data_IF_804123825084
#
_entry.id   IF_804123825084
#
_cell.length_a   1.000
_cell.length_b   1.000
_cell.length_c   1.000
_cell.angle_alpha   90.00
_cell.angle_beta   90.00
_cell.angle_gamma   90.00
#
_symmetry.space_group_name_H-M   'P 1'
#
loop_
_entity.id
_entity.type
_entity.pdbx_description
1 polymer ?
#
# COMPACT_ATOMS: atom_id res chain seq x y z
N UNK A 1 -13.76 22.00 25.31
CA UNK A 1 -13.45 22.94 26.81
C UNK A 1 -14.54 22.79 27.48
N UNK A 2 -14.26 22.11 28.46
CA UNK A 2 -15.16 21.90 29.57
C UNK A 2 -16.49 23.19 29.84
N UNK A 3 -17.47 22.77 29.88
CA UNK A 3 -18.72 23.97 29.86
C UNK A 3 -18.33 24.85 31.46
N UNK A 4 -18.14 24.00 32.55
CA UNK A 4 -17.97 24.96 33.76
C UNK A 4 -16.35 25.81 33.58
N UNK A 5 -15.69 25.96 32.63
CA UNK A 5 -14.74 26.89 31.98
C UNK A 5 -14.80 27.76 31.45
N UNK A 6 -16.12 27.59 30.36
CA UNK A 6 -16.75 28.81 29.49
C UNK A 6 -17.63 29.75 30.40
N UNK A 7 -18.63 29.30 31.94
CA UNK A 7 -19.34 29.64 32.76
C UNK A 7 -18.40 30.33 33.41
N UNK A 8 -17.48 30.08 34.37
CA UNK A 8 -16.39 30.50 35.15
C UNK A 8 -15.81 32.15 33.76
N UNK A 9 -15.30 31.71 32.74
CA UNK A 9 -14.84 33.22 31.89
C UNK A 9 -16.14 33.86 31.47
N UNK A 10 -17.11 34.01 31.42
CA UNK A 10 -18.43 34.07 31.36
C UNK A 10 -19.09 35.50 32.20
N UNK A 11 -18.36 34.81 33.36
CA UNK A 11 -18.87 35.34 34.68
C UNK A 11 -18.21 36.24 35.12
N UNK A 12 -16.75 35.98 34.57
CA UNK A 12 -15.59 36.53 35.08
C UNK A 12 -15.67 38.47 34.01
N UNK A 13 -15.97 37.98 32.65
CA UNK A 13 -15.93 38.91 31.59
C UNK A 13 -17.53 39.81 32.20
N UNK A 14 -18.79 39.40 32.40
CA UNK A 14 -19.83 39.92 33.01
C UNK A 14 -19.58 41.11 34.36
N UNK A 15 -18.34 40.48 35.34
CA UNK A 15 -18.58 41.03 35.95
C UNK A 15 -17.23 42.13 36.43
N UNK A 16 -16.62 41.85 35.10
CA UNK A 16 -15.53 43.35 34.61
C UNK A 16 -16.79 44.15 34.01
N UNK A 17 -17.14 44.04 33.21
CA UNK A 17 -18.06 44.82 32.41
C UNK A 17 -19.39 45.57 33.54
N UNK A 18 -19.97 45.24 34.42
CA UNK A 18 -20.09 45.32 35.55
C UNK A 18 -19.56 46.66 36.64
N UNK A 19 -18.37 45.80 36.82
CA UNK A 19 -17.30 46.99 37.80
C UNK A 19 -17.26 48.26 37.23
N UNK A 20 -17.30 48.20 35.59
CA UNK A 20 -17.00 49.38 34.74
C UNK A 20 -18.16 50.18 34.89
N UNK A 21 -19.27 49.36 35.10
CA UNK A 21 -20.85 50.46 34.85
C UNK A 21 -20.62 51.11 36.46
N UNK A 22 -21.16 49.95 37.38
CA UNK A 22 -20.75 50.70 38.88
C UNK A 22 -19.76 51.56 39.31
N UNK A 23 -18.64 51.82 38.83
CA UNK A 23 -17.67 52.51 39.39
C UNK A 23 -17.66 53.55 39.13
N UNK A 24 -18.04 53.54 37.37
CA UNK A 24 -17.74 55.32 36.85
C UNK A 24 -19.02 55.98 37.10
N UNK A 25 -20.14 55.53 37.55
CA UNK A 25 -21.28 57.03 37.54
C UNK A 25 -20.73 57.43 39.38
N UNK A 26 -21.63 58.83 39.84
CA UNK A 26 -21.92 59.01 40.95
C UNK A 26 -22.32 58.64 41.80
N UNK A 27 -21.24 58.16 43.13
CA UNK A 27 -21.95 57.54 44.35
C UNK A 27 -23.43 57.25 44.59
N UNK A 28 -24.00 56.10 44.89
CA UNK A 28 -25.36 56.15 45.20
C UNK A 28 -25.30 56.57 47.05
N UNK A 29 -24.43 56.27 47.76
CA UNK A 29 -24.02 56.34 49.15
C UNK A 29 -22.98 57.40 49.29
N UNK A 30 -22.66 58.46 50.37
CA UNK A 30 -22.02 59.06 50.70
C UNK A 30 -20.70 58.73 50.99
N UNK A 31 -20.61 57.30 51.67
CA UNK A 31 -19.61 56.74 52.12
C UNK A 31 -18.88 55.69 50.80
N UNK A 32 -19.58 55.79 49.90
CA UNK A 32 -18.86 55.01 48.62
C UNK A 32 -18.40 56.49 47.40
N UNK A 33 -18.82 57.74 48.31
CA UNK A 33 -17.95 58.59 47.50
C UNK A 33 -16.70 58.48 47.28
N UNK A 34 -16.04 57.53 46.07
CA UNK A 34 -14.13 57.73 45.71
C UNK A 34 -14.37 59.19 44.81
N UNK A 35 -14.52 60.01 44.35
CA UNK A 35 -14.21 61.04 43.99
C UNK A 35 -12.81 61.98 44.36
N UNK A 36 -12.68 61.56 45.92
CA UNK A 36 -11.42 61.77 46.21
C UNK A 36 -10.08 61.11 46.40
N UNK A 37 -10.46 60.31 46.02
CA UNK A 37 -9.56 58.49 46.34
C UNK A 37 -8.89 58.20 45.34
N UNK A 38 -8.94 58.83 44.11
CA UNK A 38 -8.54 59.20 42.71
C UNK A 38 -6.63 58.44 42.93
N UNK A 39 -5.89 59.18 43.55
CA UNK A 39 -4.45 58.86 44.36
C UNK A 39 -4.24 57.60 44.57
N UNK A 40 -5.34 56.98 46.01
CA UNK A 40 -5.39 55.40 46.17
C UNK A 40 -5.13 54.94 44.90
N UNK A 41 -6.42 54.86 44.08
CA UNK A 41 -6.41 53.99 43.08
C UNK A 41 -5.03 54.10 41.70
N UNK A 42 -4.69 55.00 41.49
CA UNK A 42 -3.49 54.90 41.10
C UNK A 42 -2.44 54.56 41.49
N UNK A 43 -2.33 54.90 42.84
CA UNK A 43 -0.87 54.00 43.32
C UNK A 43 -1.14 52.87 43.57
N UNK A 44 -2.31 51.77 43.76
CA UNK A 44 -2.51 50.52 44.03
C UNK A 44 -2.33 50.32 42.49
N UNK A 45 -2.86 50.90 41.48
CA UNK A 45 -2.55 50.70 39.71
C UNK A 45 -1.21 50.64 39.54
N UNK A 46 -0.44 51.67 39.89
CA UNK A 46 0.93 51.58 39.90
C UNK A 46 1.87 50.24 39.83
N UNK A 47 1.63 50.26 41.46
CA UNK A 47 2.48 49.15 42.03
C UNK A 47 2.04 47.68 41.54
N UNK A 48 0.83 47.56 41.38
CA UNK A 48 -0.10 46.23 41.37
C UNK A 48 0.03 45.79 39.23
N UNK A 49 -0.05 46.97 38.58
CA UNK A 49 0.04 46.59 36.75
C UNK A 49 1.69 46.37 36.40
N UNK A 50 2.44 46.24 36.80
CA UNK A 50 3.98 46.13 37.25
C UNK A 50 4.21 44.11 37.30
N UNK A 51 3.44 44.09 38.56
CA UNK A 51 3.52 42.47 38.74
C UNK A 51 2.59 41.85 38.26
N UNK A 52 1.22 42.33 37.85
CA UNK A 52 0.60 41.35 36.91
C UNK A 52 0.78 41.18 35.54
N UNK A 53 1.82 42.06 34.77
CA UNK A 53 2.05 42.31 33.85
C UNK A 53 3.52 40.63 33.71
N UNK A 54 4.23 40.88 35.34
CA UNK A 54 5.04 39.98 35.07
C UNK A 54 4.60 38.46 35.16
N UNK A 55 3.47 38.61 36.12
CA UNK A 55 2.64 36.80 36.38
C UNK A 55 2.18 36.86 34.87
N UNK A 56 1.67 37.52 34.37
CA UNK A 56 0.83 37.47 32.98
C UNK A 56 2.32 36.87 32.08
N UNK A 57 3.28 37.51 31.92
CA UNK A 57 4.09 37.49 31.01
C UNK A 57 4.93 35.49 31.31
N UNK A 58 4.73 35.75 32.82
CA UNK A 58 5.81 34.53 33.43
C UNK A 58 4.23 32.89 32.78
N UNK A 59 2.61 33.17 32.63
CA UNK A 59 2.04 32.51 32.67
C UNK A 59 1.91 31.82 31.10
N UNK A 60 2.03 33.15 30.15
CA UNK A 60 2.56 33.07 28.69
C UNK A 60 3.46 32.01 28.54
N UNK A 61 5.12 32.29 29.00
CA UNK A 61 6.24 31.35 29.07
C UNK A 61 5.92 30.01 29.26
N UNK A 62 5.58 29.58 30.26
CA UNK A 62 4.88 28.41 30.58
C UNK A 62 3.80 27.95 29.61
N UNK A 63 3.07 28.06 29.56
CA UNK A 63 2.03 28.10 28.06
C UNK A 63 2.88 27.73 26.99
N UNK A 64 4.05 28.11 26.18
CA UNK A 64 4.72 27.98 25.59
C UNK A 64 5.62 26.66 25.75
N UNK A 65 6.18 26.60 26.85
CA UNK A 65 6.92 25.20 27.28
C UNK A 65 5.80 24.66 27.02
N UNK A 66 4.83 23.88 27.54
CA UNK A 66 3.42 23.22 27.43
C UNK A 66 3.37 22.54 25.77
N UNK A 67 3.35 23.83 24.89
CA UNK A 67 2.97 23.59 23.40
C UNK A 67 4.19 22.67 23.07
N UNK A 68 4.97 23.22 23.25
CA UNK A 68 6.71 23.03 22.62
C UNK A 68 6.83 21.09 22.91
N UNK A 69 6.48 21.12 24.53
CA UNK A 69 6.19 19.79 25.03
C UNK A 69 5.64 18.61 23.95
N UNK A 70 4.16 19.38 24.03
CA UNK A 70 3.51 18.81 22.89
C UNK A 70 3.40 18.59 21.56
N UNK A 71 3.86 19.03 20.89
CA UNK A 71 4.45 19.24 20.04
C UNK A 71 5.51 18.45 19.42
N UNK A 72 6.67 18.40 20.90
CA UNK A 72 7.07 17.05 20.52
C UNK A 72 6.93 15.79 20.32
N UNK A 73 6.10 15.40 21.88
CA UNK A 73 4.91 13.97 21.60
C UNK A 73 4.21 13.64 20.32
N UNK A 74 4.06 14.59 19.83
CA UNK A 74 3.35 14.76 18.22
C UNK A 74 3.68 14.38 17.49
N UNK A 75 4.55 14.59 17.03
CA UNK A 75 6.00 14.38 16.23
C UNK A 75 6.49 13.21 16.24
N UNK A 76 6.92 12.86 17.61
CA UNK A 76 7.13 11.30 17.81
C UNK A 76 6.28 10.21 17.31
N UNK A 77 4.65 10.44 17.69
CA UNK A 77 4.07 10.02 17.57
C UNK A 77 3.33 9.63 16.27
N UNK A 78 3.79 10.70 15.50
CA UNK A 78 3.22 10.81 13.95
C UNK A 78 4.62 9.86 13.08
N UNK A 79 5.59 9.82 13.61
CA UNK A 79 6.98 9.34 12.80
C UNK A 79 6.87 7.87 13.33
N UNK A 80 6.15 7.38 14.39
CA UNK A 80 6.16 5.79 15.00
C UNK A 80 4.80 5.74 14.00
N UNK A 81 3.58 6.50 13.78
CA UNK A 81 2.49 6.06 13.33
C UNK A 81 3.12 5.98 11.64
N UNK A 82 4.14 6.69 10.88
CA UNK A 82 4.42 6.54 9.42
C UNK A 82 5.26 5.39 9.31
N UNK A 83 5.96 5.01 10.34
CA UNK A 83 6.85 3.57 10.31
C UNK A 83 6.14 2.47 10.14
N UNK A 84 4.76 2.29 11.36
CA UNK A 84 4.14 1.30 11.42
C UNK A 84 3.39 1.43 9.88
N UNK A 85 2.73 2.16 9.73
CA UNK A 85 1.98 2.26 8.24
C UNK A 85 2.86 1.82 7.01
N UNK A 86 3.97 2.15 7.01
CA UNK A 86 5.11 1.95 5.99
C UNK A 86 5.24 0.16 5.69
N UNK A 87 5.46 -0.05 7.38
CA UNK A 87 5.96 -1.56 7.59
C UNK A 87 4.14 -2.36 7.10
N UNK A 88 3.35 -1.86 7.00
CA UNK A 88 1.87 -2.72 6.62
C UNK A 88 1.71 -2.19 5.27
N UNK A 89 1.90 -1.61 4.85
CA UNK A 89 1.38 -0.78 3.51
C UNK A 89 2.64 -1.70 1.90
N UNK A 90 3.67 -2.22 2.72
CA UNK A 90 4.94 -2.67 2.26
C UNK A 90 4.09 -4.13 1.88
N UNK A 91 4.07 -4.94 2.61
CA UNK A 91 3.20 -6.62 2.71
C UNK A 91 2.00 -6.10 1.64
N UNK A 92 1.16 -5.87 2.11
CA UNK A 92 -0.13 -5.24 1.30
C UNK A 92 0.07 -5.44 -0.45
N UNK A 93 1.52 -4.53 -0.74
CA UNK A 93 1.89 -4.16 -2.07
C UNK A 93 2.45 -5.11 -2.57
N UNK A 94 3.38 -6.20 -1.58
CA UNK A 94 4.06 -7.40 -2.49
C UNK A 94 2.27 -8.50 -2.48
N UNK A 95 1.97 -8.93 -1.69
CA UNK A 95 0.72 -9.53 -1.70
C UNK A 95 0.30 -8.98 -3.23
N UNK A 96 -0.18 -7.44 -3.57
CA UNK A 96 -0.99 -7.07 -4.29
C UNK A 96 -0.18 -7.35 -5.91
N UNK A 97 0.94 -6.85 -5.98
CA UNK A 97 1.97 -7.73 -6.74
C UNK A 97 1.60 -9.20 -7.08
N UNK A 98 1.56 -10.06 -6.18
CA UNK A 98 1.31 -11.49 -6.27
C UNK A 98 0.16 -11.94 -6.84
N UNK A 99 -0.86 -11.35 -6.31
CA UNK A 99 -2.56 -11.28 -6.72
C UNK A 99 -2.41 -11.25 -8.45
N UNK A 100 -1.50 -10.06 -8.92
CA UNK A 100 -1.61 -9.85 -9.89
C UNK A 100 -1.27 -10.45 -10.93
N UNK A 101 0.52 -11.59 -10.40
CA UNK A 101 1.06 -12.44 -11.39
C UNK A 101 -0.39 -13.44 -11.49
N UNK A 102 -0.71 -14.40 -10.23
CA UNK A 102 -1.93 -15.19 -10.27
C UNK A 102 -3.06 -14.64 -11.23
N UNK A 103 -3.48 -13.63 -11.73
CA UNK A 103 -4.40 -12.84 -12.47
C UNK A 103 -3.75 -12.96 -14.31
N UNK A 104 -2.78 -13.01 -14.10
CA UNK A 104 -2.39 -12.88 -15.48
C UNK A 104 -2.16 -14.49 -15.80
N UNK A 105 -1.49 -14.89 -14.96
CA UNK A 105 -1.82 -16.84 -15.09
C UNK A 105 -3.16 -17.67 -15.72
N UNK A 106 -4.65 -16.78 -15.20
CA UNK A 106 -5.73 -16.80 -15.20
C UNK A 106 -6.13 -16.59 -16.50
N UNK A 107 -6.15 -15.34 -16.95
CA UNK A 107 -6.22 -14.39 -18.06
C UNK A 107 -5.51 -14.56 -19.62
N UNK A 108 -4.37 -15.45 -19.57
CA UNK A 108 -3.51 -16.01 -20.21
C UNK A 108 -4.80 -16.59 -21.66
N UNK A 109 -4.51 -16.48 -22.23
CA UNK A 109 -4.73 -17.21 -23.62
C UNK A 109 -4.24 -17.63 -24.74
N UNK A 110 -4.72 -19.05 -25.14
CA UNK A 110 -4.09 -19.38 -26.36
C UNK A 110 -5.33 -19.72 -27.83
N UNK A 111 -5.23 -19.16 -28.60
CA UNK A 111 -6.08 -19.06 -29.74
C UNK A 111 -4.90 -20.14 -30.39
N UNK A 112 -6.12 -21.08 -31.17
CA UNK A 112 -6.02 -22.47 -32.30
C UNK A 112 -6.69 -21.85 -33.15
N UNK A 113 -6.71 -22.61 -34.24
CA UNK A 113 -7.23 -22.24 -35.55
C UNK A 113 -7.24 -23.90 -35.75
N UNK A 114 -8.66 -24.18 -35.70
CA UNK A 114 -8.91 -25.92 -36.45
C UNK A 114 -9.17 -25.98 -37.82
N UNK A 115 -8.66 -26.41 -39.01
CA UNK A 115 -8.56 -26.21 -40.33
C UNK A 115 -10.50 -26.91 -40.32
N UNK A 116 -10.51 -26.09 -41.60
CA UNK A 116 -11.56 -27.06 -42.22
C UNK A 116 -11.82 -27.80 -42.82
N UNK A 117 -12.65 -28.69 -42.76
CA UNK A 117 -12.36 -30.19 -43.04
C UNK A 117 -13.33 -30.29 -43.94
N UNK A 118 -13.48 -31.10 -45.50
CA UNK A 118 -13.95 -31.56 -46.16
C UNK A 118 -14.80 -32.90 -45.47
N UNK A 119 -16.40 -32.40 -45.52
CA UNK A 119 -17.18 -33.76 -44.75
C UNK A 119 -17.02 -35.06 -46.17
N UNK A 120 -17.73 -36.26 -45.86
CA UNK A 120 -17.94 -37.48 -46.82
C UNK A 120 -18.94 -36.79 -47.91
N UNK A 121 -19.94 -36.15 -47.55
CA UNK A 121 -21.23 -35.69 -48.27
C UNK A 121 -20.42 -34.62 -48.98
N UNK A 122 -19.48 -34.17 -49.38
CA UNK A 122 -18.88 -32.97 -50.04
C UNK A 122 -19.62 -31.49 -49.40
N UNK A 123 -19.41 -31.57 -48.06
CA UNK A 123 -19.76 -30.27 -47.11
C UNK A 123 -18.58 -29.79 -46.80
N UNK A 124 -17.94 -28.06 -46.58
CA UNK A 124 -16.73 -27.73 -45.72
C UNK A 124 -17.41 -27.47 -44.84
N UNK A 125 -16.68 -27.65 -43.64
CA UNK A 125 -16.20 -27.04 -42.26
C UNK A 125 -15.76 -25.50 -42.60
N UNK A 126 -16.43 -24.61 -41.65
CA UNK A 126 -15.49 -23.59 -42.19
C UNK A 126 -14.38 -23.95 -40.58
N UNK A 127 -13.09 -23.19 -40.50
CA UNK A 127 -12.05 -22.57 -39.85
C UNK A 127 -12.75 -22.53 -38.25
N UNK A 128 -12.31 -23.05 -37.66
CA UNK A 128 -13.20 -22.72 -35.59
C UNK A 128 -11.83 -22.19 -34.63
N UNK A 129 -12.03 -20.68 -34.59
CA UNK A 129 -11.13 -20.54 -33.07
C UNK A 129 -11.47 -20.88 -31.81
N UNK A 130 -10.52 -21.88 -31.51
CA UNK A 130 -10.65 -22.30 -30.06
C UNK A 130 -9.96 -21.57 -29.20
N UNK A 131 -10.27 -21.02 -28.05
CA UNK A 131 -9.51 -20.14 -27.45
C UNK A 131 -9.76 -21.16 -25.74
N UNK A 132 -8.54 -21.44 -25.14
CA UNK A 132 -7.89 -22.00 -24.08
C UNK A 132 -7.34 -20.80 -23.20
N UNK A 133 -8.15 -20.90 -21.84
CA UNK A 133 -7.43 -19.79 -21.09
C UNK A 133 -6.97 -20.46 -19.90
N UNK A 134 -6.11 -19.81 -19.26
CA UNK A 134 -5.08 -20.26 -17.61
C UNK A 134 -4.16 -21.40 -18.04
N UNK A 135 -4.85 -22.03 -17.07
CA UNK A 135 -3.46 -23.64 -17.19
C UNK A 135 -3.86 -24.53 -18.29
N UNK A 136 -5.22 -24.59 -18.93
CA UNK A 136 -5.75 -25.05 -20.27
C UNK A 136 -5.19 -24.62 -21.03
N UNK A 137 -4.80 -22.79 -21.57
CA UNK A 137 -3.89 -22.49 -22.78
C UNK A 137 -2.55 -22.83 -22.51
N UNK A 138 -1.73 -22.79 -21.10
CA UNK A 138 -0.64 -23.56 -21.25
C UNK A 138 -0.65 -24.96 -21.43
N UNK A 139 -1.26 -25.77 -21.15
CA UNK A 139 -1.31 -27.20 -21.38
C UNK A 139 -1.80 -28.13 -22.45
N UNK A 140 -2.62 -27.27 -23.57
CA UNK A 140 -2.27 -27.53 -25.10
C UNK A 140 -1.69 -26.74 -25.60
N UNK A 141 -1.09 -25.51 -25.14
CA UNK A 141 0.42 -24.94 -25.90
C UNK A 141 1.30 -25.81 -25.77
N UNK A 142 2.16 -26.45 -24.80
CA UNK A 142 2.53 -27.67 -24.47
C UNK A 142 2.64 -28.69 -24.60
N UNK A 143 1.09 -29.52 -24.98
CA UNK A 143 0.72 -30.87 -25.94
C UNK A 143 1.08 -30.46 -27.41
N UNK A 144 0.57 -29.40 -28.02
CA UNK A 144 1.28 -29.15 -29.72
C UNK A 144 2.52 -28.86 -29.61
N UNK A 145 3.44 -28.10 -28.87
CA UNK A 145 4.68 -28.20 -29.50
C UNK A 145 5.59 -29.98 -28.70
N UNK A 146 4.99 -30.49 -27.83
CA UNK A 146 5.39 -32.09 -27.78
C UNK A 146 5.00 -32.77 -29.12
N UNK A 147 3.89 -33.00 -29.49
CA UNK A 147 3.04 -33.30 -30.79
C UNK A 147 3.84 -33.31 -32.10
N UNK A 148 4.34 -31.65 -31.97
CA UNK A 148 5.41 -31.07 -33.06
C UNK A 148 6.65 -31.91 -33.22
N UNK A 149 7.05 -32.05 -32.22
CA UNK A 149 8.31 -32.89 -31.81
C UNK A 149 8.16 -34.27 -32.16
N UNK A 150 7.71 -34.41 -31.88
CA UNK A 150 6.80 -36.16 -32.26
C UNK A 150 6.58 -36.39 -33.69
N UNK A 151 6.35 -35.46 -34.79
CA UNK A 151 6.14 -35.50 -35.79
C UNK A 151 4.81 -35.98 -36.05
N UNK A 152 3.79 -36.01 -35.36
CA UNK A 152 2.37 -36.87 -35.53
C UNK A 152 1.88 -35.96 -35.34
N UNK A 153 1.90 -34.47 -36.12
CA UNK A 153 0.45 -33.32 -35.81
C UNK A 153 0.84 -33.08 -37.46
N UNK A 154 -0.73 -33.28 -38.27
CA UNK A 154 -1.43 -32.43 -39.10
C UNK A 154 -2.04 -31.55 -38.89
N UNK A 155 -2.16 -30.01 -39.49
CA UNK A 155 -3.40 -29.19 -39.30
C UNK A 155 -3.86 -28.73 -38.56
N UNK A 156 -3.07 -27.50 -37.92
CA UNK A 156 -3.31 -26.35 -36.81
C UNK A 156 -2.76 -25.37 -37.28
N UNK A 157 -3.24 -24.29 -37.59
CA UNK A 157 -2.51 -22.72 -37.53
C UNK A 157 -2.76 -22.33 -36.60
N UNK A 158 -0.95 -22.22 -35.64
CA UNK A 158 -1.17 -21.28 -33.99
C UNK A 158 -0.21 -20.90 -33.88
N UNK A 159 -0.27 -19.85 -33.35
CA UNK A 159 1.09 -18.86 -32.72
C UNK A 159 1.74 -19.30 -31.56
N UNK A 160 2.72 -20.45 -31.00
CA UNK A 160 3.12 -20.52 -30.00
C UNK A 160 3.95 -19.49 -29.00
N UNK A 161 4.54 -18.42 -30.20
CA UNK A 161 5.79 -18.11 -29.67
C UNK A 161 5.01 -16.89 -28.15
N UNK A 162 3.72 -16.16 -28.74
CA UNK A 162 3.02 -15.74 -27.32
C UNK A 162 2.91 -16.09 -26.29
N UNK A 163 2.62 -17.70 -26.42
CA UNK A 163 2.48 -18.18 -25.19
C UNK A 163 3.68 -18.47 -24.08
N UNK A 164 4.42 -19.12 -25.09
CA UNK A 164 6.42 -19.45 -24.72
C UNK A 164 6.65 -17.56 -24.01
N UNK A 165 6.39 -16.37 -25.03
CA UNK A 165 7.05 -15.58 -24.03
C UNK A 165 6.06 -14.77 -22.82
N UNK A 166 5.16 -14.72 -22.33
CA UNK A 166 4.14 -14.53 -21.16
C UNK A 166 4.71 -15.79 -20.24
N UNK A 167 4.69 -17.17 -20.58
CA UNK A 167 5.47 -17.87 -19.79
C UNK A 167 6.81 -17.41 -19.20
N UNK A 168 7.82 -17.18 -20.23
CA UNK A 168 8.92 -16.73 -19.43
C UNK A 168 8.77 -15.32 -18.61
N UNK A 169 7.62 -14.60 -18.80
CA UNK A 169 7.33 -13.20 -18.56
C UNK A 169 6.73 -13.82 -16.95
N UNK A 170 5.72 -14.47 -16.86
CA UNK A 170 5.10 -14.74 -15.30
C UNK A 170 6.56 -15.59 -14.77
N UNK A 171 7.66 -15.88 -15.24
CA UNK A 171 8.95 -16.50 -14.46
C UNK A 171 10.03 -15.25 -14.10
N UNK A 172 9.93 -14.39 -14.67
CA UNK A 172 10.77 -13.36 -14.79
C UNK A 172 10.13 -12.46 -13.33
N UNK A 173 8.67 -12.86 -13.82
CA UNK A 173 8.08 -11.34 -12.40
C UNK A 173 8.08 -11.98 -11.06
N UNK A 174 7.55 -13.37 -11.29
CA UNK A 174 7.81 -14.75 -9.98
C UNK A 174 9.62 -13.90 -9.59
N UNK A 175 10.58 -13.95 -9.79
CA UNK A 175 12.09 -14.03 -9.57
C UNK A 175 11.90 -12.50 -8.91
N UNK A 176 11.63 -11.71 -9.48
CA UNK A 176 11.51 -9.99 -9.53
C UNK A 176 10.93 -9.99 -8.24
N UNK A 177 9.94 -10.59 -8.41
CA UNK A 177 8.79 -9.80 -7.07
C UNK A 177 9.92 -10.99 -5.67
N UNK A 178 10.26 -12.34 -5.97
CA UNK A 178 10.71 -12.64 -4.88
C UNK A 178 12.48 -11.79 -4.24
N UNK A 179 12.99 -12.06 -5.37
CA UNK A 179 14.51 -10.92 -4.87
C UNK A 179 13.82 -9.63 -4.20
N UNK A 180 12.45 -8.35 -4.39
CA UNK A 180 11.90 -7.57 -3.67
C UNK A 180 11.54 -7.83 -2.38
N UNK A 181 10.90 -9.00 -2.31
CA UNK A 181 10.32 -9.18 -0.93
C UNK A 181 11.99 -9.77 0.07
N UNK A 182 12.79 -10.43 -0.41
CA UNK A 182 14.24 -10.55 -0.24
C UNK A 182 15.01 -9.44 0.63
N UNK A 183 14.57 -8.49 -0.06
CA UNK A 183 15.89 -7.30 0.00
C UNK A 183 14.93 -6.39 0.66
N UNK A 184 13.69 -5.81 0.93
CA UNK A 184 12.51 -5.01 1.35
C UNK A 184 11.54 -5.03 2.82
N UNK A 185 11.11 -6.58 2.60
CA UNK A 185 10.43 -7.02 3.52
C UNK A 185 11.01 -6.78 4.93
N UNK A 186 11.04 -6.34 5.83
CA UNK A 186 11.48 -6.19 7.28
C UNK A 186 11.37 -7.28 8.08
N UNK A 187 10.00 -7.80 8.00
CA UNK A 187 9.20 -8.60 9.17
C UNK A 187 9.70 -10.30 8.86
N UNK A 188 9.68 -10.65 9.20
CA UNK A 188 9.99 -12.48 9.23
C UNK A 188 8.82 -13.23 8.66
N UNK A 189 7.89 -12.52 9.48
CA UNK A 189 6.67 -14.31 9.72
C UNK A 189 5.89 -13.14 7.70
N UNK A 190 5.97 -12.15 7.35
CA UNK A 190 5.55 -12.19 6.70
C UNK A 190 6.18 -11.93 5.19
N UNK A 191 7.40 -12.25 5.42
CA UNK A 191 8.54 -12.88 4.47
C UNK A 191 8.03 -14.15 4.12
N UNK A 192 8.04 -14.79 5.26
CA UNK A 192 8.15 -16.35 5.30
C UNK A 192 6.45 -16.88 4.21
N UNK A 193 5.10 -15.96 5.06
CA UNK A 193 4.29 -16.17 4.45
C UNK A 193 4.13 -16.02 2.60
N UNK A 194 4.91 -14.63 2.15
CA UNK A 194 4.61 -14.44 0.60
C UNK A 194 5.81 -15.16 0.07
N UNK A 195 6.97 -16.09 0.56
CA UNK A 195 7.92 -16.71 0.27
C UNK A 195 6.85 -18.00 -0.35
N UNK A 196 6.28 -18.79 1.23
CA UNK A 196 5.40 -19.93 1.08
C UNK A 196 4.26 -19.87 -0.07
N UNK A 197 3.58 -18.82 -0.50
CA UNK A 197 2.61 -18.59 -1.10
C UNK A 197 3.09 -18.49 -2.52
N UNK A 198 4.24 -17.76 -2.87
CA UNK A 198 4.95 -18.00 -4.19
C UNK A 198 5.03 -19.39 -4.37
N UNK A 199 5.93 -20.25 -3.41
CA UNK A 199 6.84 -21.28 -3.72
C UNK A 199 5.72 -22.43 -4.14
N UNK A 200 4.76 -22.23 -3.12
CA UNK A 200 3.04 -23.33 -3.35
C UNK A 200 2.48 -22.72 -4.94
N UNK A 201 2.24 -21.23 -5.12
CA UNK A 201 2.04 -21.30 -6.31
C UNK A 201 3.18 -21.55 -8.23
N UNK A 202 4.09 -21.47 -7.72
CA UNK A 202 5.47 -21.77 -8.59
C UNK A 202 5.22 -23.63 -8.53
N UNK A 203 4.79 -24.36 -7.66
CA UNK A 203 5.34 -26.15 -7.27
C UNK A 203 4.19 -26.42 -8.15
N UNK A 204 3.08 -25.59 -7.69
CA UNK A 204 2.13 -26.06 -8.10
C UNK A 204 1.07 -25.70 -9.69
N UNK A 205 1.77 -25.01 -9.66
CA UNK A 205 0.99 -24.49 -11.07
C UNK A 205 2.23 -24.05 -12.69
N UNK A 206 3.12 -24.07 -11.87
CA UNK A 206 4.63 -23.23 -13.19
C UNK A 206 5.23 -24.23 -13.38
N UNK A 207 6.16 -24.86 -12.05
CA UNK A 207 7.13 -26.16 -12.56
C UNK A 207 7.13 -27.03 -13.64
N UNK A 208 5.94 -27.61 -13.45
CA UNK A 208 5.80 -28.82 -14.24
C UNK A 208 5.69 -28.21 -15.67
N UNK A 209 5.31 -27.22 -16.17
CA UNK A 209 5.48 -26.80 -17.32
C UNK A 209 6.80 -26.12 -17.89
N UNK A 210 7.21 -25.48 -16.88
CA UNK A 210 8.83 -25.29 -17.35
C UNK A 210 9.91 -26.62 -17.51
N UNK A 211 9.56 -27.58 -17.13
CA UNK A 211 10.11 -29.11 -17.13
C UNK A 211 9.61 -29.33 -18.66
N UNK A 212 8.50 -29.76 -19.32
CA UNK A 212 8.15 -30.08 -20.24
C UNK A 212 8.68 -29.40 -21.35
N UNK A 213 8.42 -28.06 -21.27
CA UNK A 213 8.97 -26.77 -21.88
C UNK A 213 10.56 -27.07 -22.00
N UNK A 214 11.22 -27.06 -21.08
CA UNK A 214 12.62 -27.31 -21.46
C UNK A 214 12.89 -28.72 -21.82
N UNK A 215 12.08 -29.89 -22.07
CA UNK A 215 12.38 -31.32 -22.43
C UNK A 215 12.30 -31.19 -24.29
N UNK A 216 11.30 -30.21 -24.47
CA UNK A 216 10.97 -30.11 -25.80
C UNK A 216 12.25 -29.99 -26.54
N UNK A 217 12.82 -28.33 -26.13
CA UNK A 217 13.97 -28.06 -26.72
C UNK A 217 15.19 -28.70 -26.51
N UNK A 218 15.88 -28.52 -27.56
CA UNK A 218 17.79 -28.97 -27.12
C UNK A 218 18.42 -28.09 -26.43
N UNK A 219 19.21 -28.82 -25.44
CA UNK A 219 20.10 -28.25 -24.36
C UNK A 219 20.70 -26.64 -24.66
N UNK A 220 20.63 -26.96 -26.18
CA UNK A 220 22.16 -25.80 -27.07
C UNK A 220 20.86 -24.28 -27.30
N UNK A 221 18.92 -24.38 -27.17
CA UNK A 221 18.54 -23.58 -28.63
C UNK A 221 19.04 -22.32 -27.49
N UNK A 222 19.28 -21.23 -28.05
CA UNK A 222 19.43 -19.99 -27.85
C UNK A 222 17.80 -19.34 -27.39
N UNK A 223 16.94 -19.95 -27.72
CA UNK A 223 15.57 -18.89 -27.41
C UNK A 223 15.41 -19.75 -26.67
N UNK A 224 15.60 -20.36 -25.42
CA UNK A 224 15.29 -21.26 -24.50
C UNK A 224 16.17 -20.78 -23.01
N UNK A 225 17.31 -20.32 -23.39
CA UNK A 225 18.70 -20.00 -23.08
C UNK A 225 18.05 -19.32 -21.66
N UNK A 226 17.16 -17.88 -21.63
CA UNK A 226 16.65 -17.32 -20.34
C UNK A 226 15.99 -18.36 -19.47
N UNK A 227 14.79 -18.59 -20.11
CA UNK A 227 13.78 -19.47 -19.57
C UNK A 227 14.30 -20.27 -18.60
N UNK A 228 15.40 -21.71 -19.02
CA UNK A 228 16.30 -22.22 -18.99
C UNK A 228 17.04 -21.80 -17.02
N UNK A 229 17.85 -20.51 -17.22
CA UNK A 229 18.25 -19.57 -16.15
C UNK A 229 17.34 -19.26 -15.41
N UNK A 230 16.47 -18.69 -15.30
CA UNK A 230 15.41 -18.10 -14.56
C UNK A 230 14.67 -19.32 -13.55
N UNK A 231 14.45 -19.84 -14.57
CA UNK A 231 13.70 -21.67 -13.65
C UNK A 231 15.10 -22.14 -12.67
N UNK A 232 16.16 -22.14 -13.23
CA UNK A 232 17.42 -23.15 -12.23
C UNK A 232 17.21 -21.87 -10.98
N UNK A 233 16.98 -20.95 -11.34
CA UNK A 233 17.38 -20.07 -10.21
C UNK A 233 15.96 -20.00 -8.89
N UNK A 234 14.98 -19.71 -9.70
CA UNK A 234 13.98 -19.93 -8.64
C UNK A 234 13.55 -21.47 -7.67
N UNK A 235 13.86 -22.51 -8.32
CA UNK A 235 13.61 -23.64 -7.70
C UNK A 235 15.16 -24.03 -7.54
N UNK A 236 16.27 -23.45 -7.06
CA UNK A 236 17.35 -23.48 -6.26
C UNK A 236 16.71 -22.69 -5.02
N UNK A 237 15.98 -21.54 -5.34
CA UNK A 237 15.30 -20.88 -4.72
C UNK A 237 14.67 -21.33 -3.19
N UNK A 238 13.50 -22.44 -3.97
CA UNK A 238 12.52 -23.11 -3.88
C UNK A 238 13.16 -24.80 -3.26
N UNK A 239 14.09 -24.99 -3.43
CA UNK A 239 14.26 -26.62 -3.32
C UNK A 239 13.51 -27.42 -3.95
N UNK A 240 13.35 -27.24 -5.21
CA UNK A 240 12.60 -27.87 -6.42
C UNK A 240 12.93 -28.62 -7.57
#
# INVERSE_FOLDING_TARGET
MKLQNVLILSIGILLIFISLYIFTRPAIFESWDFSSTGQVGDTIGGITAPLINLIGAFLVYISFQAQINANRIQSQALEDEKKRNSTNNQFEKYLSLFEDIKSRLRDLEFVVESPGHSNSDGSFTQPVHIVYNGLNALNEYVQKIEAQKQSNYFGGIYSTYGIFLNFQFMLTAILDLIERIEKNVQNSNDKEFLFNNIKLFYKGFLLQFGNRILDIYASDDSQISELKRIKEIIDIKFGA
#
